data_IF_450812029452
#
_entry.id   IF_450812029452
#
_cell.length_a   1.000
_cell.length_b   1.000
_cell.length_c   1.000
_cell.angle_alpha   90.00
_cell.angle_beta   90.00
_cell.angle_gamma   90.00
#
_symmetry.space_group_name_H-M   'P 1'
#
loop_
_entity.id
_entity.type
_entity.pdbx_description
1 polymer ?
#
# COMPACT_ATOMS: atom_id res chain seq x y z
N UNK A 1 -17.82 20.36 12.93
CA UNK A 1 -17.02 21.47 11.51
C UNK A 1 -17.48 20.73 10.57
N UNK A 2 -17.82 21.40 9.82
CA UNK A 2 -18.27 21.49 8.03
C UNK A 2 -17.01 20.73 7.53
N UNK A 3 -17.49 19.62 6.46
CA UNK A 3 -15.79 18.81 5.45
C UNK A 3 -16.98 18.66 4.73
N UNK A 4 -16.09 18.46 3.30
CA UNK A 4 -16.35 18.32 2.19
C UNK A 4 -14.93 17.26 2.51
N UNK A 5 -15.88 16.16 1.90
CA UNK A 5 -14.46 14.22 1.96
C UNK A 5 -14.09 14.51 0.24
N UNK A 6 -13.05 14.25 0.36
CA UNK A 6 -12.44 13.96 -1.52
C UNK A 6 -11.94 12.96 -1.79
N UNK A 7 -12.43 12.14 -2.36
CA UNK A 7 -11.77 10.51 -2.42
C UNK A 7 -12.16 9.90 -3.49
N UNK A 8 -11.29 8.83 -4.09
CA UNK A 8 -12.36 7.78 -4.84
C UNK A 8 -11.94 6.33 -4.36
N UNK A 9 -10.80 5.85 -4.55
CA UNK A 9 -10.55 4.26 -4.10
C UNK A 9 -11.00 3.93 -2.27
N UNK A 10 -11.00 2.18 -2.99
CA UNK A 10 -11.50 1.51 -1.17
C UNK A 10 -10.88 2.13 -0.63
N UNK A 11 -9.43 2.61 -0.65
CA UNK A 11 -8.70 2.90 0.78
C UNK A 11 -9.06 4.14 1.47
N UNK A 12 -9.86 4.98 0.77
CA UNK A 12 -10.38 6.56 1.54
C UNK A 12 -11.92 5.92 2.17
N UNK A 13 -12.54 4.23 2.19
CA UNK A 13 -13.85 4.36 3.19
C UNK A 13 -13.31 4.60 4.14
N UNK A 14 -12.75 3.98 4.76
CA UNK A 14 -12.47 3.83 6.24
C UNK A 14 -12.37 5.55 6.88
N UNK A 15 -11.63 6.23 6.37
CA UNK A 15 -11.72 7.99 6.55
C UNK A 15 -12.80 8.51 6.28
N UNK A 16 -13.38 8.29 5.11
CA UNK A 16 -15.00 8.61 5.30
C UNK A 16 -15.84 8.20 6.11
N UNK A 17 -16.27 6.73 6.29
CA UNK A 17 -16.77 6.01 7.89
C UNK A 17 -16.43 6.70 8.69
N UNK A 18 -15.52 7.17 9.11
CA UNK A 18 -14.89 7.48 10.23
C UNK A 18 -15.68 9.07 10.74
N UNK A 19 -15.19 9.75 9.19
CA UNK A 19 -16.12 11.44 10.06
C UNK A 19 -17.62 11.80 9.57
N UNK A 20 -18.39 10.57 9.10
CA UNK A 20 -19.80 10.20 8.74
C UNK A 20 -20.19 9.95 10.53
N UNK A 21 -19.27 9.03 10.77
CA UNK A 21 -19.49 8.02 12.11
C UNK A 21 -19.51 9.14 13.31
N UNK A 22 -18.80 9.99 13.26
CA UNK A 22 -18.26 11.22 14.52
C UNK A 22 -18.38 12.56 14.32
N UNK A 23 -19.23 12.46 15.76
CA UNK A 23 -20.40 13.48 16.37
C UNK A 23 -19.60 15.24 16.34
N UNK A 24 -18.13 15.12 15.93
CA UNK A 24 -17.60 16.09 15.68
C UNK A 24 -17.47 16.68 14.35
N UNK A 25 -17.88 15.99 13.49
CA UNK A 25 -17.91 16.49 11.62
C UNK A 25 -19.19 16.35 11.08
N UNK A 26 -19.51 17.31 10.20
CA UNK A 26 -20.61 17.29 9.16
C UNK A 26 -20.30 16.95 7.92
N UNK A 27 -20.32 15.85 7.35
CA UNK A 27 -19.78 15.76 6.00
C UNK A 27 -20.71 16.27 5.18
N UNK A 28 -20.80 17.63 4.32
CA UNK A 28 -21.63 18.14 3.46
C UNK A 28 -21.62 17.59 2.17
N UNK A 29 -20.78 17.22 1.70
CA UNK A 29 -20.68 16.57 0.27
C UNK A 29 -19.27 15.70 0.71
N UNK A 30 -19.47 14.47 -0.85
CA UNK A 30 -18.29 13.73 -0.92
C UNK A 30 -17.96 14.38 -2.40
N UNK A 31 -16.68 14.43 -2.64
CA UNK A 31 -16.04 14.78 -4.17
C UNK A 31 -15.48 13.46 -4.51
N UNK A 32 -15.44 13.06 -5.34
CA UNK A 32 -14.78 12.10 -6.36
C UNK A 32 -14.74 11.92 -7.70
N UNK A 33 -13.65 11.44 -8.21
CA UNK A 33 -13.40 11.45 -9.81
C UNK A 33 -15.18 10.95 -10.39
N UNK A 34 -15.37 11.43 -11.69
CA UNK A 34 -16.46 10.84 -12.33
C UNK A 34 -16.21 9.32 -13.01
N UNK A 35 -17.58 9.35 -12.83
CA UNK A 35 -18.03 7.41 -13.38
C UNK A 35 -17.10 6.92 -13.80
N UNK A 36 -16.64 5.04 -13.62
CA UNK A 36 -15.83 5.23 -14.75
C UNK A 36 -16.03 3.55 -15.05
N UNK A 37 -15.77 3.20 -16.41
CA UNK A 37 -15.87 1.55 -16.38
C UNK A 37 -14.70 0.94 -15.75
N UNK A 38 -15.46 0.12 -15.11
CA UNK A 38 -14.73 -0.94 -14.55
C UNK A 38 -14.37 -2.16 -15.82
N UNK A 39 -12.90 -2.41 -15.68
CA UNK A 39 -12.84 -3.05 -17.39
C UNK A 39 -13.06 -3.04 -18.15
N UNK A 40 -12.40 -3.95 -19.82
CA UNK A 40 -12.85 -3.81 -20.64
C UNK A 40 -14.28 -3.33 -21.21
N UNK A 41 -15.29 -3.97 -21.12
CA UNK A 41 -16.39 -3.72 -21.15
C UNK A 41 -17.59 -2.96 -20.01
N UNK A 42 -17.01 -2.40 -18.98
CA UNK A 42 -17.50 -1.70 -17.73
C UNK A 42 -18.95 -1.03 -18.09
N UNK A 43 -19.91 -0.45 -17.48
CA UNK A 43 -20.78 0.06 -17.52
C UNK A 43 -19.89 1.14 -16.75
N UNK A 44 -20.43 2.36 -17.08
CA UNK A 44 -19.85 3.62 -15.55
C UNK A 44 -20.19 2.94 -14.38
N UNK A 45 -19.54 2.76 -13.64
CA UNK A 45 -20.02 2.56 -12.23
C UNK A 45 -19.60 3.79 -11.31
N UNK A 46 -20.28 4.29 -9.91
CA UNK A 46 -20.16 4.77 -9.27
C UNK A 46 -18.92 4.30 -8.07
N UNK A 47 -17.89 5.15 -7.79
CA UNK A 47 -16.50 5.14 -7.07
C UNK A 47 -17.45 4.40 -6.03
N UNK A 48 -16.17 3.69 -5.15
CA UNK A 48 -16.67 2.61 -3.69
C UNK A 48 -16.52 4.22 -2.98
N UNK A 49 -16.02 5.53 -2.97
CA UNK A 49 -16.69 6.30 -1.96
C UNK A 49 -17.71 7.16 -2.47
N UNK A 50 -18.07 7.53 -3.89
CA UNK A 50 -19.10 7.92 -4.37
C UNK A 50 -20.66 6.54 -4.07
N UNK A 51 -20.31 5.14 -3.65
CA UNK A 51 -21.51 4.54 -3.25
C UNK A 51 -21.67 4.51 -1.99
N UNK A 52 -20.75 4.69 -1.09
CA UNK A 52 -21.44 4.59 0.26
C UNK A 52 -21.68 6.06 0.56
N UNK A 53 -20.96 7.12 -0.39
CA UNK A 53 -22.04 8.40 0.26
C UNK A 53 -23.44 8.40 -0.06
N UNK A 54 -23.54 8.04 -1.41
CA UNK A 54 -24.94 7.69 -1.92
C UNK A 54 -25.94 6.64 -0.88
N UNK A 55 -25.30 6.15 -0.22
CA UNK A 55 -25.93 4.69 0.88
C UNK A 55 -26.09 5.46 1.66
N UNK A 56 -25.16 6.32 2.45
CA UNK A 56 -25.57 7.41 3.51
C UNK A 56 -26.30 8.62 2.77
N UNK A 57 -26.68 8.71 2.07
CA UNK A 57 -27.95 9.83 1.62
C UNK A 57 -27.01 11.13 1.76
N UNK A 58 -25.41 11.35 1.43
CA UNK A 58 -24.72 12.22 1.30
C UNK A 58 -24.61 12.79 -0.31
N UNK A 59 -24.64 14.39 -0.41
CA UNK A 59 -24.53 14.96 -1.88
C UNK A 59 -23.31 14.35 -2.62
N UNK A 60 -22.84 14.25 -3.38
CA UNK A 60 -21.95 13.22 -4.54
C UNK A 60 -21.34 14.35 -5.63
N UNK A 61 -20.44 14.74 -5.28
CA UNK A 61 -19.88 15.71 -6.52
C UNK A 61 -18.90 15.23 -7.12
N UNK A 62 -19.04 15.43 -8.43
CA UNK A 62 -17.83 14.56 -9.76
C UNK A 62 -17.78 15.49 -11.03
N UNK A 63 -16.86 17.00 -10.38
CA UNK A 63 -17.28 17.66 -11.25
C UNK A 63 -15.62 16.78 -12.49
N UNK A 64 -15.61 16.91 -13.88
CA UNK A 64 -15.05 16.34 -14.80
C UNK A 64 -13.68 16.90 -14.90
N UNK A 65 -13.58 18.93 -14.68
CA UNK A 65 -12.81 19.50 -14.44
C UNK A 65 -13.36 20.10 -13.01
N UNK A 66 -12.04 20.06 -11.77
CA UNK A 66 -12.40 20.47 -10.66
C UNK A 66 -12.14 21.90 -10.50
N UNK A 67 -10.93 22.20 -11.22
CA UNK A 67 -10.33 23.04 -11.22
C UNK A 67 -11.60 24.74 -12.20
N UNK A 68 -12.28 24.36 -12.39
CA UNK A 68 -13.53 25.06 -13.07
C UNK A 68 -14.26 26.24 -12.41
N UNK A 69 -14.64 27.97 -12.81
CA UNK A 69 -14.93 28.24 -12.27
C UNK A 69 -16.32 28.32 -11.39
N UNK A 70 -17.19 27.22 -12.60
CA UNK A 70 -18.49 27.05 -12.04
C UNK A 70 -18.36 25.88 -11.00
N UNK A 71 -17.44 24.80 -11.04
CA UNK A 71 -17.76 23.80 -9.43
C UNK A 71 -16.82 24.82 -8.24
N UNK A 72 -15.84 25.85 -8.51
CA UNK A 72 -15.21 26.53 -7.76
C UNK A 72 -16.68 26.88 -6.90
N UNK A 73 -17.53 27.91 -8.02
CA UNK A 73 -18.83 28.23 -7.44
C UNK A 73 -19.72 27.51 -6.56
N UNK A 74 -19.75 26.55 -7.00
CA UNK A 74 -20.75 25.01 -6.17
C UNK A 74 -20.25 24.94 -5.05
N UNK A 75 -18.68 24.41 -5.26
CA UNK A 75 -17.85 24.31 -3.77
C UNK A 75 -18.18 25.18 -2.49
N UNK A 76 -18.05 26.63 -3.05
CA UNK A 76 -18.16 27.84 -2.29
C UNK A 76 -19.47 27.72 -1.16
N UNK A 77 -20.47 27.64 -2.15
CA UNK A 77 -21.99 27.77 -1.58
C UNK A 77 -22.06 26.58 -0.48
N UNK A 78 -21.17 25.11 -0.49
CA UNK A 78 -21.92 24.64 0.62
C UNK A 78 -21.11 24.88 1.68
N UNK A 79 -20.09 26.09 1.99
CA UNK A 79 -19.56 26.79 2.78
C UNK A 79 -18.42 26.12 4.02
N UNK A 80 -17.75 24.66 3.48
CA UNK A 80 -16.87 23.81 3.96
C UNK A 80 -15.79 24.71 5.06
N UNK A 81 -15.53 24.41 6.05
CA UNK A 81 -14.45 24.73 7.10
C UNK A 81 -13.28 23.92 6.92
N UNK A 82 -13.29 22.94 6.44
CA UNK A 82 -11.79 22.36 6.07
C UNK A 82 -12.03 21.34 4.77
N UNK A 83 -11.55 20.72 4.03
CA UNK A 83 -11.49 19.65 2.67
C UNK A 83 -10.65 18.51 3.30
N UNK A 84 -11.01 17.25 3.70
CA UNK A 84 -10.54 16.45 3.78
C UNK A 84 -10.34 15.48 2.71
N UNK A 85 -9.12 14.95 2.27
CA UNK A 85 -8.27 14.46 1.04
C UNK A 85 -7.83 12.58 1.68
N UNK A 86 -8.56 12.20 0.62
CA UNK A 86 -8.08 10.64 0.48
C UNK A 86 -7.63 10.38 -0.63
N UNK A 87 -6.57 10.08 -1.35
CA UNK A 87 -6.47 9.50 -3.10
C UNK A 87 -7.71 9.81 -3.83
N UNK A 88 -7.97 11.37 -3.66
CA UNK A 88 -8.89 11.95 -4.95
C UNK A 88 -8.54 11.41 -5.85
N UNK A 89 -7.16 11.80 -6.48
CA UNK A 89 -6.84 11.72 -8.00
C UNK A 89 -6.75 12.51 -9.03
N UNK A 90 -7.23 13.82 -8.90
CA UNK A 90 -7.18 15.04 -9.79
C UNK A 90 -6.42 16.40 -9.17
N UNK A 91 -5.75 17.22 -9.26
CA UNK A 91 -4.96 18.34 -8.72
C UNK A 91 -5.84 19.56 -8.50
N UNK A 92 -5.92 20.09 -7.53
CA UNK A 92 -6.37 21.02 -6.77
C UNK A 92 -5.84 22.46 -7.39
N UNK A 93 -6.10 23.39 -7.86
CA UNK A 93 -5.87 24.51 -8.48
C UNK A 93 -6.41 25.66 -7.05
N UNK A 94 -5.07 26.54 -7.27
CA UNK A 94 -5.20 27.81 -5.59
C UNK A 94 -6.87 28.56 -5.90
N UNK A 95 -7.72 28.35 -6.60
CA UNK A 95 -9.08 29.05 -6.36
C UNK A 95 -9.98 27.70 -5.93
N UNK A 96 -9.42 26.60 -5.76
CA UNK A 96 -10.16 25.68 -4.73
C UNK A 96 -9.42 25.50 -3.23
N UNK A 97 -8.16 25.85 -3.41
CA UNK A 97 -7.07 25.69 -2.38
C UNK A 97 -7.63 26.72 -1.08
N UNK A 98 -7.98 27.95 -1.64
CA UNK A 98 -8.81 29.13 -0.78
C UNK A 98 -10.15 28.92 -0.28
N UNK A 99 -10.94 28.38 -0.70
CA UNK A 99 -12.30 27.91 -0.64
C UNK A 99 -12.67 27.89 1.03
N UNK A 100 -12.54 26.27 1.88
CA UNK A 100 -12.42 26.33 3.23
C UNK A 100 -11.17 27.22 4.21
N UNK A 101 -11.72 27.84 4.93
CA UNK A 101 -10.51 28.44 5.75
C UNK A 101 -9.62 27.89 6.67
N UNK A 102 -9.68 26.74 7.04
CA UNK A 102 -8.92 25.80 7.07
C UNK A 102 -8.06 24.92 5.95
N UNK A 103 -7.97 25.58 4.75
CA UNK A 103 -7.49 24.61 3.68
C UNK A 103 -8.18 22.65 3.63
N UNK A 104 -7.02 22.49 2.74
CA UNK A 104 -7.43 21.07 2.67
C UNK A 104 -6.26 20.04 3.04
N UNK A 105 -6.91 19.09 4.13
CA UNK A 105 -6.00 18.40 4.91
C UNK A 105 -6.11 16.91 4.01
N UNK A 106 -4.61 16.59 3.43
CA UNK A 106 -4.52 15.22 2.98
C UNK A 106 -4.27 14.27 3.73
N UNK A 107 -4.46 12.87 3.98
CA UNK A 107 -3.97 11.55 4.32
C UNK A 107 -3.15 10.71 3.33
N UNK A 108 -1.97 10.91 3.83
CA UNK A 108 -0.67 10.28 2.50
C UNK A 108 -0.26 9.02 2.96
N UNK A 109 -0.05 8.40 2.37
CA UNK A 109 0.26 6.65 2.79
C UNK A 109 2.03 6.97 2.86
N UNK A 110 2.53 7.84 3.78
CA UNK A 110 3.90 6.97 3.44
C UNK A 110 4.40 8.38 5.18
N UNK A 111 5.58 8.04 5.21
CA UNK A 111 6.64 9.42 6.35
C UNK A 111 7.21 10.31 5.62
N UNK A 112 5.94 11.59 5.07
CA UNK A 112 6.49 12.73 4.59
C UNK A 112 7.74 13.17 5.23
N UNK A 113 9.20 13.44 4.23
CA UNK A 113 9.06 13.98 3.31
C UNK A 113 9.36 12.95 2.26
N UNK A 114 9.90 11.34 2.32
CA UNK A 114 9.76 10.34 1.73
C UNK A 114 8.63 10.18 0.97
N UNK A 115 8.63 9.51 -0.14
CA UNK A 115 7.66 9.06 -1.18
C UNK A 115 6.86 9.82 -1.54
N UNK A 116 6.91 10.78 -1.57
CA UNK A 116 5.85 12.24 -2.49
C UNK A 116 5.27 11.67 -3.74
N UNK A 117 4.24 11.77 -4.09
CA UNK A 117 3.61 11.45 -5.36
C UNK A 117 2.38 10.07 -5.09
N UNK A 118 1.85 9.18 -6.29
CA UNK A 118 1.15 8.98 -6.15
C UNK A 118 1.20 7.39 -5.86
N UNK A 119 1.93 6.56 -5.60
CA UNK A 119 2.29 5.53 -5.48
C UNK A 119 3.06 4.67 -4.30
N UNK A 120 3.12 5.65 -2.63
CA UNK A 120 4.39 5.71 -1.83
C UNK A 120 4.81 4.15 -1.29
N UNK A 121 3.24 3.35 -0.93
CA UNK A 121 3.21 2.34 -0.56
C UNK A 121 4.07 1.17 -1.28
N UNK A 122 3.58 0.87 -2.70
CA UNK A 122 4.17 0.52 -3.54
C UNK A 122 5.85 0.61 -3.83
N UNK A 123 6.22 2.01 -3.69
CA UNK A 123 7.54 2.31 -3.97
C UNK A 123 8.29 1.97 -2.17
N UNK A 124 7.57 2.31 -1.38
CA UNK A 124 8.65 1.96 0.10
C UNK A 124 8.43 -0.14 0.15
N UNK A 125 7.83 -0.54 -0.52
CA UNK A 125 8.20 -1.44 -0.83
C UNK A 125 8.96 -2.38 -1.06
N UNK A 126 9.07 -1.77 -2.92
CA UNK A 126 9.98 -1.81 -3.88
C UNK A 126 11.40 -1.44 -3.65
N UNK A 127 11.38 -0.49 -2.64
CA UNK A 127 13.21 -0.24 -2.10
C UNK A 127 13.77 -0.47 -0.65
N UNK A 128 12.43 -1.81 -0.15
CA UNK A 128 12.81 -2.25 0.71
C UNK A 128 13.04 -2.24 2.14
N UNK A 129 11.72 -0.78 2.58
CA UNK A 129 11.65 0.09 3.56
C UNK A 129 11.18 -1.07 4.91
N UNK A 130 11.92 -1.35 5.50
CA UNK A 130 11.01 -2.15 6.96
C UNK A 130 9.47 -1.22 7.62
N UNK A 131 9.68 0.18 7.48
CA UNK A 131 8.57 0.39 7.97
C UNK A 131 8.70 1.71 7.13
N UNK A 132 7.17 1.95 7.23
CA UNK A 132 6.28 3.08 6.72
C UNK A 132 5.38 3.66 7.13
N UNK A 133 4.46 4.51 7.01
CA UNK A 133 3.27 4.98 7.75
C UNK A 133 2.36 5.73 6.71
N UNK A 134 1.37 6.31 7.33
CA UNK A 134 0.83 7.66 7.07
C UNK A 134 1.13 9.00 7.38
N UNK A 135 0.89 9.95 6.51
CA UNK A 135 1.27 11.17 7.51
C UNK A 135 -0.14 12.13 6.78
N UNK A 136 -0.56 13.05 7.74
CA UNK A 136 -1.32 14.20 7.46
C UNK A 136 -1.25 15.72 7.17
N UNK A 137 -0.94 16.10 6.34
CA UNK A 137 -0.82 17.64 5.81
C UNK A 137 -1.34 18.45 5.38
N UNK A 138 -1.48 19.55 5.61
CA UNK A 138 -1.76 20.68 4.33
C UNK A 138 -1.16 20.50 3.02
N UNK A 139 -2.89 20.61 2.19
CA UNK A 139 -2.03 20.75 0.72
C UNK A 139 -1.77 22.09 0.21
N UNK A 140 -0.22 22.15 -0.40
CA UNK A 140 -0.28 23.52 -0.83
C UNK A 140 -0.01 23.05 -2.78
N UNK A 141 0.45 23.79 -3.61
CA UNK A 141 0.21 23.52 -5.41
C UNK A 141 1.32 22.81 -5.58
N UNK A 142 2.26 22.54 -4.78
CA UNK A 142 3.53 21.62 -5.13
C UNK A 142 3.46 20.53 -4.34
N UNK A 143 3.43 19.46 -4.99
CA UNK A 143 3.04 18.34 -4.66
C UNK A 143 3.53 17.49 -3.41
N UNK A 144 2.62 17.07 -2.28
CA UNK A 144 3.17 16.67 -0.84
C UNK A 144 3.83 17.36 -0.10
N UNK A 145 4.04 18.10 -0.64
CA UNK A 145 5.47 19.08 0.10
C UNK A 145 4.60 20.04 1.55
N UNK A 146 3.64 20.50 1.69
CA UNK A 146 2.82 21.07 2.50
C UNK A 146 2.76 20.55 3.77
N UNK A 147 2.92 21.96 4.54
CA UNK A 147 3.27 21.23 6.44
C UNK A 147 2.57 19.91 7.18
N UNK A 148 3.05 19.61 7.31
CA UNK A 148 2.35 18.15 8.43
C UNK A 148 2.06 18.27 9.77
N UNK A 149 0.52 18.13 10.66
CA UNK A 149 0.27 18.13 11.01
C UNK A 149 0.40 16.77 12.03
N UNK A 150 0.54 16.05 11.40
CA UNK A 150 1.31 14.36 12.16
C UNK A 150 1.35 13.17 11.08
N UNK A 151 2.06 11.74 11.93
CA UNK A 151 2.79 10.93 11.40
C UNK A 151 1.84 9.47 12.26
N UNK A 152 1.40 8.41 11.61
CA UNK A 152 1.57 7.00 12.21
C UNK A 152 1.95 6.49 11.47
N UNK A 153 3.24 5.42 12.48
CA UNK A 153 4.28 4.47 11.54
C UNK A 153 3.41 2.74 11.58
N UNK A 154 3.95 1.98 10.68
CA UNK A 154 3.40 0.97 10.07
C UNK A 154 4.94 0.14 9.78
N UNK A 155 4.55 -1.35 10.64
CA UNK A 155 5.92 -2.38 9.71
C UNK A 155 5.49 -2.85 8.48
N UNK A 156 6.32 -2.97 7.52
CA UNK A 156 6.28 -3.64 6.54
C UNK A 156 6.86 -4.92 6.83
N UNK A 157 6.02 -5.80 7.01
CA UNK A 157 5.80 -7.31 7.25
C UNK A 157 6.80 -7.77 5.90
N UNK A 158 7.41 -8.96 5.61
CA UNK A 158 8.42 -9.77 4.81
C UNK A 158 7.65 -10.44 4.04
N UNK A 159 6.27 -10.30 3.91
CA UNK A 159 5.04 -11.25 3.17
C UNK A 159 4.49 -9.73 2.50
N UNK A 160 4.03 -8.69 2.99
CA UNK A 160 3.00 -7.88 2.43
C UNK A 160 2.96 -7.47 1.49
N UNK A 161 2.29 -7.63 0.90
CA UNK A 161 1.70 -7.14 -0.54
C UNK A 161 1.59 -5.55 -0.44
N UNK A 162 1.45 -5.12 -1.46
CA UNK A 162 0.74 -3.39 -1.23
C UNK A 162 -0.86 -3.08 -0.92
N UNK A 163 -1.47 -4.07 -1.23
CA UNK A 163 -2.82 -4.59 -0.73
C UNK A 163 -2.87 -4.36 1.17
N UNK A 164 -2.31 -6.00 1.02
CA UNK A 164 -2.07 -6.28 2.72
C UNK A 164 -1.36 -5.21 3.57
N UNK A 165 -1.01 -4.19 3.03
CA UNK A 165 -0.01 -2.58 4.19
C UNK A 165 -1.28 -1.66 3.33
N UNK A 166 -1.64 -1.26 2.63
CA UNK A 166 -2.50 -0.48 1.87
C UNK A 166 -4.27 -0.34 3.25
N UNK A 167 -4.29 -1.41 3.10
CA UNK A 167 -5.44 -1.93 3.66
C UNK A 167 -5.55 -1.80 5.68
N UNK A 168 -4.43 -1.85 5.99
CA UNK A 168 -3.27 -1.24 7.32
C UNK A 168 -3.50 0.15 7.12
N UNK A 169 -3.09 0.38 6.78
CA UNK A 169 -2.77 1.83 6.59
C UNK A 169 -3.72 2.41 6.08
N UNK A 170 -4.81 2.25 5.58
CA UNK A 170 -5.99 2.98 5.65
C UNK A 170 -7.04 3.42 6.74
N UNK A 171 -6.70 1.96 7.90
CA UNK A 171 -7.47 1.71 9.11
C UNK A 171 -6.68 3.01 10.29
N UNK A 172 -5.29 3.02 10.19
CA UNK A 172 -4.44 3.50 10.82
C UNK A 172 -4.74 5.33 10.74
N UNK A 173 -4.43 5.68 9.48
CA UNK A 173 -4.52 6.62 8.26
C UNK A 173 -6.16 7.26 8.82
N UNK A 174 -7.06 6.64 9.42
CA UNK A 174 -7.99 7.14 8.88
C UNK A 174 -8.39 7.83 10.25
N UNK A 175 -8.03 7.10 11.74
CA UNK A 175 -7.62 7.53 13.26
C UNK A 175 -7.33 8.95 13.00
N UNK A 176 -5.97 8.77 12.39
CA UNK A 176 -4.79 10.45 12.47
C UNK A 176 -5.51 11.00 11.68
N UNK A 177 -6.10 10.95 10.62
CA UNK A 177 -7.23 12.22 9.82
C UNK A 177 -8.47 12.45 11.04
N UNK A 178 -9.03 11.98 11.20
CA UNK A 178 -10.04 12.15 12.68
C UNK A 178 -9.26 12.70 13.41
N UNK A 179 -8.30 12.47 13.98
CA UNK A 179 -7.87 13.51 15.19
C UNK A 179 -6.86 14.61 14.73
N UNK A 180 -6.66 15.13 13.55
CA UNK A 180 -6.06 16.12 12.88
C UNK A 180 -7.24 16.64 12.86
N UNK A 181 -8.48 16.68 12.27
CA UNK A 181 -9.37 17.43 11.59
C UNK A 181 -10.07 18.20 13.32
N UNK A 182 -9.96 17.24 14.20
CA UNK A 182 -10.60 17.25 15.68
C UNK A 182 -9.90 18.00 16.34
N UNK A 183 -8.34 18.16 16.15
CA UNK A 183 -7.45 19.04 16.75
C UNK A 183 -7.20 20.71 15.95
N UNK A 184 -7.83 20.61 14.37
CA UNK A 184 -7.84 21.72 13.62
C UNK A 184 -8.87 22.87 14.13
N UNK A 185 -10.08 21.92 14.40
CA UNK A 185 -11.17 22.41 14.39
C UNK A 185 -11.37 23.05 16.28
N UNK A 186 -10.67 22.24 16.83
CA UNK A 186 -10.41 23.06 18.21
C UNK A 186 -9.01 24.06 18.56
N UNK A 187 -8.57 24.19 17.51
CA UNK A 187 -7.42 25.40 16.99
C UNK A 187 -6.07 24.90 17.97
N UNK A 188 -5.34 23.88 18.69
CA UNK A 188 -4.50 22.94 19.21
C UNK A 188 -3.24 22.63 18.60
N UNK A 189 -3.99 22.29 17.17
CA UNK A 189 -3.14 21.91 16.04
C UNK A 189 -2.10 22.44 15.20
N UNK A 190 -0.86 23.05 15.21
CA UNK A 190 -0.10 23.41 14.31
C UNK A 190 0.78 22.57 13.05
N UNK A 191 0.19 22.84 12.19
CA UNK A 191 0.90 21.88 11.30
C UNK A 191 2.88 22.70 11.15
N UNK A 192 3.73 21.60 10.31
CA UNK A 192 4.96 22.18 10.48
C UNK A 192 5.38 21.66 9.32
N UNK A 193 6.41 22.42 8.59
CA UNK A 193 7.43 22.50 7.13
C UNK A 193 8.14 21.52 7.20
N UNK A 194 7.60 20.63 6.05
CA UNK A 194 8.57 19.30 5.97
C UNK A 194 10.32 19.48 6.09
N UNK A 195 10.85 19.05 6.34
CA UNK A 195 12.21 19.12 5.86
C UNK A 195 12.81 18.88 4.77
N UNK A 196 13.81 19.56 4.31
CA UNK A 196 14.91 19.65 2.83
C UNK A 196 15.51 18.08 2.63
N UNK A 197 15.73 17.67 3.80
CA UNK A 197 16.46 15.89 3.83
C UNK A 197 15.41 14.79 3.47
N UNK A 198 15.71 13.89 3.00
CA UNK A 198 14.66 12.53 2.81
C UNK A 198 13.95 13.11 1.77
N UNK A 199 13.83 14.09 0.83
CA UNK A 199 12.87 14.28 -0.15
C UNK A 199 13.05 12.87 -0.93
N UNK A 200 11.73 12.41 -1.10
CA UNK A 200 11.86 11.13 -2.49
C UNK A 200 10.64 11.31 -3.35
N UNK A 201 10.88 10.17 -4.49
CA UNK A 201 9.46 10.20 -5.26
C UNK A 201 8.86 8.78 -5.44
N UNK A 202 7.49 9.17 -5.49
CA UNK A 202 6.89 7.68 -5.62
C UNK A 202 5.71 7.85 -6.60
N UNK A 203 6.26 7.96 -7.99
CA UNK A 203 5.55 8.27 -9.41
C UNK A 203 4.53 7.33 -9.70
N UNK A 204 3.55 6.97 -10.15
CA UNK A 204 2.45 6.33 -10.51
C UNK A 204 3.10 5.21 -11.32
N UNK A 205 2.87 4.52 -10.87
CA UNK A 205 3.18 2.69 -11.51
C UNK A 205 2.54 2.65 -12.98
N UNK A 206 3.09 2.31 -13.67
CA UNK A 206 2.24 2.05 -15.16
C UNK A 206 2.10 0.01 -14.95
N UNK A 207 1.41 0.05 -16.04
CA UNK A 207 1.25 -1.57 -16.27
C UNK A 207 2.63 -2.48 -16.61
N UNK A 208 3.24 -1.60 -17.40
CA UNK A 208 4.07 -1.53 -18.07
C UNK A 208 5.43 -2.12 -16.82
N UNK A 209 5.45 -0.88 -16.24
CA UNK A 209 6.53 -1.18 -15.26
C UNK A 209 6.20 -2.22 -14.07
N UNK A 210 5.14 -2.88 -14.10
CA UNK A 210 4.56 -4.18 -13.12
C UNK A 210 4.93 -5.16 -14.18
N UNK A 211 5.85 -5.69 -15.38
CA UNK A 211 6.54 -6.57 -16.01
C UNK A 211 7.81 -6.93 -15.25
N UNK A 212 7.67 -8.08 -14.70
CA UNK A 212 9.00 -8.74 -14.26
C UNK A 212 10.10 -8.85 -14.84
N UNK A 213 11.18 -8.36 -14.47
CA UNK A 213 12.32 -8.29 -14.58
C UNK A 213 13.12 -9.41 -14.30
N UNK A 214 13.32 -10.73 -14.48
CA UNK A 214 13.78 -11.64 -13.99
C UNK A 214 15.41 -12.28 -14.13
N UNK A 215 16.48 -10.50 -14.64
CA UNK A 215 17.54 -10.28 -14.56
C UNK A 215 17.50 -9.80 -13.31
N UNK A 216 16.85 -9.41 -12.83
CA UNK A 216 17.56 -8.83 -10.84
C UNK A 216 17.73 -9.40 -9.76
N UNK A 217 18.35 -9.24 -9.27
CA UNK A 217 18.45 -10.81 -8.35
C UNK A 217 17.08 -10.81 -7.39
N UNK A 218 17.43 -11.92 -7.08
CA UNK A 218 15.84 -12.55 -5.89
C UNK A 218 15.32 -11.79 -5.55
N UNK A 219 16.06 -11.71 -4.11
CA UNK A 219 15.04 -10.52 -3.00
C UNK A 219 14.98 -9.15 -3.78
N UNK A 220 14.91 -8.77 -4.85
CA UNK A 220 14.40 -7.20 -5.87
C UNK A 220 13.47 -7.70 -6.73
N UNK A 221 13.33 -9.02 -7.23
CA UNK A 221 12.06 -9.53 -7.64
C UNK A 221 11.16 -9.98 -7.15
N UNK A 222 11.09 -10.52 -5.70
CA UNK A 222 10.36 -10.79 -4.69
C UNK A 222 9.58 -9.85 -3.85
N UNK A 223 10.16 -8.21 -3.53
CA UNK A 223 9.95 -6.98 -3.63
C UNK A 223 9.18 -6.28 -4.44
N UNK A 224 9.91 -6.15 -5.92
CA UNK A 224 8.92 -5.56 -7.08
C UNK A 224 7.63 -6.15 -7.26
N UNK A 225 7.08 -7.83 -7.07
CA UNK A 225 6.32 -8.26 -7.30
C UNK A 225 4.82 -7.94 -5.97
N UNK A 226 5.28 -8.32 -5.05
CA UNK A 226 4.87 -7.67 -3.75
C UNK A 226 4.11 -6.18 -3.92
N UNK A 227 5.39 -5.33 -4.10
CA UNK A 227 4.87 -4.02 -4.75
C UNK A 227 3.82 -3.67 -5.61
N UNK A 228 3.51 -4.76 -6.46
CA UNK A 228 2.66 -4.48 -7.57
C UNK A 228 1.27 -5.39 -7.12
N UNK A 229 1.34 -6.17 -6.25
CA UNK A 229 -0.04 -6.68 -5.84
C UNK A 229 -0.73 -5.97 -5.15
N UNK A 230 -2.41 -6.08 -5.43
CA UNK A 230 -3.12 -6.55 -6.53
C UNK A 230 -2.63 -6.12 -7.71
N UNK A 231 -2.90 -4.27 -7.20
CA UNK A 231 -2.90 -3.89 -8.84
C UNK A 231 -1.31 -3.12 -8.90
N UNK A 232 -1.37 -2.78 -10.05
CA UNK A 232 -1.57 -3.22 -11.36
C UNK A 232 -1.68 -4.69 -11.48
N UNK A 233 -0.76 -5.12 -10.61
CA UNK A 233 -0.69 -6.99 -10.83
C UNK A 233 0.61 -7.52 -11.73
N UNK A 234 1.78 -8.49 -10.92
CA UNK A 234 3.13 -8.39 -11.47
C UNK A 234 2.73 -8.86 -12.64
N UNK A 235 3.03 -9.18 -13.95
CA UNK A 235 3.39 -10.22 -15.03
C UNK A 235 4.99 -10.55 -15.54
N UNK A 236 4.46 -11.54 -16.44
CA UNK A 236 5.52 -11.71 -17.48
C UNK A 236 5.17 -12.44 -18.63
N UNK A 237 5.95 -12.95 -19.69
CA UNK A 237 6.04 -13.65 -20.61
C UNK A 237 6.19 -14.66 -20.71
N UNK A 238 5.42 -16.19 -21.30
CA UNK A 238 5.90 -17.55 -21.35
C UNK A 238 5.70 -17.71 -22.87
N UNK A 239 6.63 -17.43 -23.59
CA UNK A 239 6.41 -17.69 -25.31
C UNK A 239 5.60 -16.33 -25.31
N UNK A 240 4.88 -16.10 -26.41
CA UNK A 240 4.19 -14.83 -26.34
C UNK A 240 2.99 -14.81 -25.59
N UNK A 241 2.92 -15.49 -24.16
CA UNK A 241 1.70 -15.28 -23.47
C UNK A 241 1.47 -14.79 -22.34
N UNK A 242 1.01 -13.41 -22.17
CA UNK A 242 1.22 -12.59 -21.04
C UNK A 242 0.36 -13.14 -19.79
N UNK A 243 1.27 -13.82 -18.93
CA UNK A 243 0.68 -14.44 -17.56
C UNK A 243 0.78 -12.97 -16.11
N UNK A 244 -0.06 -12.86 -15.58
CA UNK A 244 -0.39 -12.28 -14.43
C UNK A 244 0.66 -13.60 -13.26
N UNK A 245 1.33 -12.85 -11.98
CA UNK A 245 1.65 -13.29 -11.56
C UNK A 245 1.40 -12.98 -10.14
N UNK A 246 1.34 -13.79 -8.70
CA UNK A 246 1.36 -13.24 -7.70
C UNK A 246 2.63 -13.63 -6.75
N UNK A 247 2.67 -13.15 -5.82
CA UNK A 247 4.02 -12.76 -4.72
C UNK A 247 4.61 -14.74 -4.96
N UNK A 248 6.18 -14.49 -4.94
CA UNK A 248 7.11 -15.61 -5.06
C UNK A 248 7.45 -15.83 -3.62
N UNK A 249 8.36 -16.82 -3.63
CA UNK A 249 9.17 -17.03 -2.50
C UNK A 249 10.54 -17.45 -2.54
N UNK A 250 11.41 -17.43 -1.45
CA UNK A 250 12.63 -16.96 -1.36
C UNK A 250 13.31 -18.32 -0.55
N UNK A 251 12.12 -18.87 -0.19
CA UNK A 251 12.60 -20.04 1.13
C UNK A 251 11.63 -21.32 0.76
N UNK A 252 12.22 -22.44 1.32
CA UNK A 252 11.50 -23.19 2.42
C UNK A 252 11.20 -25.01 1.16
N UNK A 253 12.42 -25.27 -0.09
CA UNK A 253 11.99 -26.17 -0.66
C UNK A 253 13.55 -26.53 -0.96
N UNK A 254 13.59 -27.86 -1.28
CA UNK A 254 14.90 -28.01 -2.28
C UNK A 254 15.42 -27.40 -2.94
N UNK A 255 16.18 -26.59 -3.46
CA UNK A 255 16.73 -25.85 -4.31
C UNK A 255 16.87 -26.67 -5.76
N UNK A 256 16.65 -25.87 -7.14
CA UNK A 256 16.93 -27.45 -8.15
C UNK A 256 18.51 -26.90 -7.76
N UNK A 257 19.20 -28.24 -8.39
CA UNK A 257 20.44 -28.75 -7.67
C UNK A 257 21.26 -27.51 -8.69
N UNK A 258 21.22 -27.02 -9.64
CA UNK A 258 21.92 -26.28 -10.77
C UNK A 258 21.46 -24.71 -10.85
N UNK A 259 22.22 -23.56 -11.06
CA UNK A 259 21.45 -22.18 -11.47
C UNK A 259 20.71 -21.99 -12.33
N UNK A 260 19.59 -22.12 -12.04
CA UNK A 260 18.53 -21.43 -13.58
C UNK A 260 19.03 -20.03 -13.77
N UNK A 261 19.12 -19.54 -15.47
CA UNK A 261 19.14 -18.94 -15.64
C UNK A 261 17.89 -17.35 -15.56
N UNK A 262 18.05 -16.57 -15.76
CA UNK A 262 17.67 -15.51 -15.68
C UNK A 262 16.30 -16.04 -16.55
N UNK A 263 14.85 -16.11 -16.10
CA UNK A 263 13.41 -16.44 -16.50
C UNK A 263 13.68 -17.87 -16.96
N UNK A 264 14.58 -19.10 -16.96
CA UNK A 264 14.42 -19.94 -17.17
C UNK A 264 13.49 -20.92 -16.40
N UNK A 265 12.57 -21.75 -16.88
CA UNK A 265 11.42 -22.69 -16.23
C UNK A 265 12.12 -23.33 -15.41
N UNK A 266 11.69 -24.24 -14.10
CA UNK A 266 12.12 -25.69 -13.80
C UNK A 266 10.47 -25.76 -12.91
N UNK A 267 10.50 -27.06 -13.03
CA UNK A 267 8.79 -28.12 -13.12
C UNK A 267 9.76 -29.13 -12.32
N UNK A 268 9.14 -29.61 -11.13
CA UNK A 268 9.41 -30.13 -9.69
C UNK A 268 7.71 -30.93 -10.31
N UNK A 269 7.65 -31.72 -8.90
CA UNK A 269 6.13 -32.72 -8.81
C UNK A 269 5.44 -31.93 -8.05
N UNK A 270 5.84 -30.71 -7.59
CA UNK A 270 5.18 -29.88 -6.62
C UNK A 270 5.41 -28.64 -6.25
N UNK A 271 6.40 -28.11 -7.36
CA UNK A 271 7.04 -26.31 -7.56
C UNK A 271 7.28 -26.11 -8.99
N UNK A 272 7.52 -25.02 -8.85
CA UNK A 272 7.69 -23.99 -10.26
C UNK A 272 8.78 -23.57 -9.44
N UNK A 273 9.64 -22.98 -10.39
CA UNK A 273 10.66 -21.93 -9.58
C UNK A 273 11.31 -21.48 -11.22
N UNK A 274 11.27 -20.45 -10.97
CA UNK A 274 12.20 -19.33 -11.99
C UNK A 274 13.05 -18.62 -11.71
N UNK A 275 14.42 -19.03 -12.83
CA UNK A 275 15.50 -18.49 -12.49
C UNK A 275 15.75 -16.93 -12.69
N UNK A 276 16.65 -16.53 -11.49
CA UNK A 276 16.60 -15.20 -11.56
C UNK A 276 18.26 -14.35 -11.50
N UNK A 277 18.59 -13.04 -11.41
CA UNK A 277 19.92 -12.88 -11.56
C UNK A 277 20.71 -13.21 -10.07
N UNK A 278 20.34 -14.04 -9.18
CA UNK A 278 21.21 -14.53 -8.44
C UNK A 278 20.64 -16.04 -8.04
N UNK A 279 19.74 -16.06 -7.29
CA UNK A 279 18.94 -17.82 -7.12
C UNK A 279 17.98 -17.84 -7.52
N UNK A 280 16.94 -19.09 -7.50
CA UNK A 280 15.72 -19.21 -8.28
C UNK A 280 14.46 -18.96 -7.48
N UNK A 281 13.77 -18.18 -7.57
CA UNK A 281 12.67 -18.14 -6.64
C UNK A 281 11.60 -19.03 -7.25
N UNK A 282 10.61 -19.46 -5.99
CA UNK A 282 9.60 -20.75 -5.90
C UNK A 282 8.39 -19.49 -6.74
N UNK A 283 7.57 -19.62 -7.26
CA UNK A 283 5.93 -19.17 -7.91
C UNK A 283 5.33 -19.55 -7.08
N UNK A 284 4.59 -18.91 -6.99
CA UNK A 284 3.08 -19.09 -5.93
C UNK A 284 1.95 -19.12 -6.92
N UNK A 285 1.45 -18.31 -7.22
CA UNK A 285 0.18 -18.30 -7.65
C UNK A 285 0.56 -17.60 -9.17
N UNK A 286 0.00 -18.14 -10.52
CA UNK A 286 0.12 -17.47 -11.82
C UNK A 286 -1.37 -17.58 -11.93
N UNK A 287 -2.08 -16.68 -13.11
CA UNK A 287 -3.11 -16.53 -14.07
C UNK A 287 -3.06 -15.93 -15.48
N UNK A 288 -2.86 -17.15 -16.43
CA UNK A 288 -3.47 -17.28 -17.98
C UNK A 288 -3.91 -15.83 -18.01
N UNK A 289 -4.37 -15.62 -19.43
CA UNK A 289 -5.68 -14.60 -19.83
C UNK A 289 -6.98 -15.57 -19.94
N UNK A 290 -7.95 -14.97 -19.70
CA UNK A 290 -9.07 -15.53 -19.29
C UNK A 290 -9.29 -16.88 -18.22
N UNK A 291 -7.98 -16.81 -17.34
CA UNK A 291 -8.52 -17.87 -16.50
C UNK A 291 -8.65 -16.82 -14.88
N UNK A 292 -8.99 -18.00 -13.85
CA UNK A 292 -8.77 -17.65 -12.25
C UNK A 292 -7.62 -17.92 -11.89
N UNK A 293 -7.06 -16.88 -10.87
CA UNK A 293 -5.32 -17.33 -10.21
C UNK A 293 -5.47 -18.63 -10.12
N UNK A 294 -4.76 -19.56 -9.70
CA UNK A 294 -3.87 -20.93 -9.23
C UNK A 294 -2.57 -21.04 -9.20
N UNK A 295 -2.51 -22.36 -8.32
CA UNK A 295 -1.16 -23.00 -7.82
C UNK A 295 -0.22 -22.86 -9.07
N UNK A 296 1.14 -22.14 -9.29
CA UNK A 296 2.05 -22.81 -9.86
C UNK A 296 2.24 -24.27 -10.41
N UNK A 297 1.97 -25.08 -9.52
CA UNK A 297 2.23 -26.70 -9.76
C UNK A 297 1.05 -26.84 -10.51
N UNK A 298 -0.28 -26.59 -10.00
CA UNK A 298 -1.68 -26.93 -10.88
C UNK A 298 -1.40 -26.44 -12.62
N UNK A 299 -1.09 -25.09 -13.07
CA UNK A 299 -1.20 -24.97 -13.99
C UNK A 299 0.15 -25.73 -14.92
N UNK A 300 1.10 -25.98 -13.85
CA UNK A 300 2.79 -26.71 -14.46
C UNK A 300 1.91 -27.95 -15.04
N UNK A 301 0.87 -28.59 -14.39
CA UNK A 301 0.44 -29.96 -14.63
C UNK A 301 -0.28 -30.42 -15.86
N UNK A 302 -1.16 -29.14 -16.02
CA UNK A 302 -2.35 -28.73 -17.43
C UNK A 302 -1.97 -29.23 -18.66
N UNK A 303 -2.62 -29.65 -20.07
CA UNK A 303 -2.39 -29.72 -21.07
C UNK A 303 -1.98 -28.53 -21.62
N UNK A 304 -1.03 -27.88 -21.98
CA UNK A 304 -0.57 -26.55 -22.86
C UNK A 304 0.48 -25.93 -21.79
N UNK A 305 0.55 -25.82 -20.46
CA UNK A 305 1.72 -25.29 -19.81
C UNK A 305 3.24 -25.67 -19.94
N UNK A 306 3.65 -26.32 -20.89
CA UNK A 306 4.75 -27.05 -20.87
C UNK A 306 5.40 -25.86 -22.21
N UNK A 307 6.77 -24.49 -21.53
CA UNK A 307 7.65 -24.20 -22.87
C UNK A 307 8.06 -25.72 -23.49
N UNK A 308 8.33 -25.60 -24.55
CA UNK A 308 8.88 -26.19 -25.67
C UNK A 308 10.57 -26.39 -24.98
N UNK A 309 10.85 -27.51 -24.96
CA UNK A 309 12.20 -28.32 -24.04
C UNK A 309 12.97 -27.17 -25.28
N UNK A 310 14.12 -26.60 -24.24
CA UNK A 310 15.51 -25.62 -24.81
C UNK A 310 15.90 -26.76 -25.84
N UNK A 311 17.01 -26.24 -26.77
CA UNK A 311 17.24 -27.21 -27.73
C UNK A 311 18.79 -27.58 -27.57
N UNK A 312 19.14 -27.36 -26.19
CA UNK A 312 20.18 -28.54 -25.51
C UNK A 312 19.94 -29.92 -25.49
N UNK A 313 19.13 -30.77 -25.21
CA UNK A 313 18.34 -31.49 -25.58
C UNK A 313 18.50 -32.72 -26.10
N UNK A 314 19.30 -32.26 -27.34
CA UNK A 314 19.75 -32.87 -28.78
C UNK A 314 21.24 -33.02 -28.80
N UNK A 315 22.58 -33.32 -28.29
CA UNK A 315 23.51 -34.24 -29.26
C UNK A 315 24.54 -34.51 -27.77
N UNK A 316 23.89 -35.68 -27.31
CA UNK A 316 25.28 -36.38 -26.72
C UNK A 316 26.11 -36.93 -27.87
N UNK A 317 27.54 -36.67 -28.19
CA UNK A 317 28.30 -37.29 -28.97
C UNK A 317 28.71 -38.50 -28.42
N UNK A 318 28.03 -40.09 -28.99
CA UNK A 318 28.19 -41.15 -29.18
C UNK A 318 30.28 -41.39 -29.71
N UNK A 319 30.92 -41.23 -28.99
CA UNK A 319 32.20 -41.77 -29.13
C UNK A 319 32.20 -43.02 -29.64
N UNK A 320 32.29 -43.41 -30.77
CA UNK A 320 32.45 -44.96 -30.83
C UNK A 320 33.92 -45.40 -30.89
N UNK A 321 33.88 -46.38 -29.71
CA UNK A 321 35.69 -46.74 -29.45
C UNK A 321 35.67 -48.04 -29.48
N UNK A 322 36.79 -49.02 -30.29
CA UNK A 322 37.14 -50.05 -30.50
C UNK A 322 37.82 -50.05 -32.37
N UNK A 323 39.10 -50.84 -32.26
CA UNK A 323 40.16 -51.49 -31.45
C UNK A 323 41.28 -50.78 -31.83
N UNK A 324 42.95 -51.39 -31.74
CA UNK A 324 43.46 -52.51 -30.63
C UNK A 324 45.18 -52.14 -30.48
N UNK A 325 45.62 -52.33 -29.26
CA UNK A 325 46.79 -52.88 -29.00
C UNK A 325 48.16 -52.39 -29.53
N UNK A 326 49.22 -52.16 -29.23
CA UNK A 326 49.58 -53.51 -28.43
C UNK A 326 50.35 -53.30 -27.05
N UNK A 327 50.68 -54.40 -26.22
CA UNK A 327 51.84 -53.89 -25.11
C UNK A 327 53.20 -54.63 -24.82
N UNK A 328 53.73 -54.08 -23.91
CA UNK A 328 55.34 -55.39 -23.61
C UNK A 328 55.59 -54.14 -22.40
N UNK A 329 56.25 -55.05 -21.62
CA UNK A 329 56.09 -56.44 -20.86
C UNK A 329 56.07 -56.95 -19.21
N UNK A 330 55.90 -57.55 -18.56
CA UNK A 330 56.07 -57.87 -17.30
C UNK A 330 57.34 -58.46 -16.13
N UNK A 331 57.11 -57.94 -15.23
CA UNK A 331 57.67 -58.53 -13.75
C UNK A 331 57.08 -58.77 -12.89
N UNK A 332 56.90 -60.18 -11.81
CA UNK A 332 56.64 -60.36 -10.72
C UNK A 332 57.48 -60.66 -9.90
N UNK A 333 57.18 -62.07 -8.97
CA UNK A 333 56.10 -62.32 -8.61
C UNK A 333 55.64 -62.74 -7.05
N UNK A 334 54.70 -62.81 -6.20
CA UNK A 334 54.75 -62.71 -4.87
C UNK A 334 52.95 -62.69 -3.75
N UNK A 335 53.68 -64.36 -3.09
CA UNK A 335 53.13 -65.33 -2.72
C UNK A 335 52.48 -64.42 -1.39
N UNK A 336 50.97 -65.02 -0.20
CA UNK A 336 50.46 -66.33 -0.40
C UNK A 336 49.15 -65.57 0.50
N UNK A 337 48.25 -66.91 0.49
CA UNK A 337 47.04 -67.10 1.33
C UNK A 337 46.39 -65.96 1.86
N UNK A 338 45.00 -66.08 2.38
CA UNK A 338 43.85 -66.89 2.58
C UNK A 338 43.30 -67.29 3.68
N UNK A 339 42.00 -67.08 4.21
CA UNK A 339 41.54 -68.07 4.89
C UNK A 339 39.59 -67.81 4.85
N UNK A 340 38.81 -69.37 5.16
CA UNK A 340 37.26 -69.26 5.26
C UNK A 340 36.43 -69.32 6.74
N UNK A 341 35.65 -68.69 6.90
CA UNK A 341 34.73 -69.32 7.53
C UNK A 341 33.44 -68.02 7.51
N UNK A 342 32.19 -68.04 7.20
CA UNK A 342 31.15 -68.77 8.08
C UNK A 342 30.74 -68.35 9.31
N UNK A 343 29.73 -68.34 10.64
CA UNK A 343 28.52 -69.19 10.31
C UNK A 343 27.35 -68.05 10.46
N UNK A 344 25.90 -69.22 10.40
CA UNK A 344 24.59 -68.76 11.03
C UNK A 344 24.44 -67.83 12.47
N UNK A 345 23.55 -67.16 12.68
CA UNK A 345 21.79 -67.16 11.67
C UNK A 345 21.14 -67.01 12.44
N UNK A 346 19.92 -67.32 12.49
CA UNK A 346 18.18 -67.60 13.06
C UNK A 346 17.29 -66.22 13.19
N UNK A 347 15.75 -66.55 13.00
CA UNK A 347 15.30 -65.30 13.17
C UNK A 347 13.77 -65.86 14.12
N UNK A 348 12.73 -65.83 14.41
CA UNK A 348 11.78 -64.34 14.86
C UNK A 348 10.64 -64.94 15.81
N UNK A 349 10.52 -64.38 15.97
CA UNK A 349 8.37 -64.06 16.98
C UNK A 349 7.84 -63.38 17.57
N UNK A 350 6.60 -62.67 17.67
CA UNK A 350 5.48 -63.12 17.32
C UNK A 350 4.30 -61.95 17.57
N UNK A 351 2.96 -62.36 17.11
CA UNK A 351 1.98 -61.72 16.76
C UNK A 351 1.52 -61.58 18.11
N UNK A 352 0.92 -60.47 18.70
CA UNK A 352 -0.57 -60.45 19.55
C UNK A 352 -1.65 -58.72 18.65
N UNK A 353 -2.80 -58.94 18.83
CA UNK A 353 -4.01 -58.59 18.72
C UNK A 353 -5.25 -59.39 18.87
N UNK A 354 -6.47 -58.82 19.01
CA UNK A 354 -7.13 -57.48 18.96
C UNK A 354 -8.03 -56.80 20.07
N UNK A 355 -9.07 -55.91 20.13
CA UNK A 355 -9.88 -55.85 21.24
C UNK A 355 -10.20 -56.13 22.18
N UNK A 356 -11.74 -55.53 22.96
CA UNK A 356 -12.72 -54.74 22.06
C UNK A 356 -12.68 -53.52 22.99
N UNK A 357 -14.42 -53.23 23.06
CA UNK A 357 -14.70 -51.42 23.34
C UNK A 357 -15.58 -51.69 23.85
N UNK A 358 -16.42 -50.61 24.07
CA UNK A 358 -17.22 -49.68 24.79
C UNK A 358 -17.17 -48.26 25.38
N UNK A 359 -18.09 -47.14 25.06
CA UNK A 359 -19.37 -47.07 24.84
C UNK A 359 -20.20 -46.16 25.10
N UNK A 360 -21.40 -45.13 25.20
CA UNK A 360 -21.92 -44.07 25.35
C UNK A 360 -21.55 -42.38 25.68
N UNK A 361 -22.61 -41.85 25.18
CA UNK A 361 -23.41 -41.51 25.08
C UNK A 361 -23.18 -39.87 24.37
N UNK A 362 -24.19 -39.38 23.51
CA UNK A 362 -25.47 -38.72 23.54
C UNK A 362 -25.54 -37.17 24.54
N UNK A 363 -25.86 -35.91 23.77
CA UNK A 363 -27.76 -36.35 23.01
C UNK A 363 -27.24 -35.36 22.26
N UNK A 364 -28.11 -35.51 20.96
CA UNK A 364 -28.39 -34.40 19.79
C UNK A 364 -29.84 -33.97 20.12
N UNK A 365 -30.28 -32.84 19.95
CA UNK A 365 -31.47 -31.77 19.76
C UNK A 365 -31.18 -31.14 19.25
N UNK A 366 -33.23 -31.39 18.32
CA UNK A 366 -33.05 -30.31 16.63
C UNK A 366 -34.74 -29.36 16.88
N UNK A 367 -34.32 -28.84 15.66
CA UNK A 367 -36.19 -27.97 15.34
C UNK A 367 -36.09 -27.26 16.45
N UNK A 368 -36.42 -26.04 16.35
CA UNK A 368 -37.82 -25.15 15.44
C UNK A 368 -37.92 -23.69 15.21
N UNK A 369 -38.47 -23.57 14.13
CA UNK A 369 -38.79 -21.95 13.22
C UNK A 369 -39.88 -21.38 14.61
N UNK A 370 -39.35 -19.95 14.49
CA UNK A 370 -40.84 -19.29 14.94
C UNK A 370 -40.68 -17.93 14.63
N UNK A 371 -41.08 -16.75 13.93
CA UNK A 371 -41.06 -15.88 13.64
C UNK A 371 -41.67 -15.27 14.80
N UNK A 372 -41.39 -13.98 15.49
CA UNK A 372 -42.52 -12.96 16.44
C UNK A 372 -42.29 -11.41 15.60
N UNK A 373 -43.82 -11.22 15.17
CA UNK A 373 -44.06 -9.60 14.95
C UNK A 373 -44.82 -9.53 16.24
N UNK A 374 -44.07 -8.26 16.97
CA UNK A 374 -45.17 -7.09 17.88
C UNK A 374 -45.65 -5.77 16.84
N UNK A 375 -46.95 -6.07 16.48
CA UNK A 375 -47.38 -4.56 16.07
C UNK A 375 -48.34 -4.54 16.97
N UNK A 376 -49.63 -3.65 17.23
CA UNK A 376 -50.76 -3.10 17.88
C UNK A 376 -50.46 -2.86 19.36
N UNK A 377 -51.30 -1.54 19.38
CA UNK A 377 -52.09 -0.94 18.83
C UNK A 377 -52.83 0.24 20.11
N UNK A 378 -53.24 1.36 19.21
CA UNK A 378 -54.45 2.35 20.16
C UNK A 378 -53.78 3.35 20.85
N UNK A 379 -54.69 4.36 21.14
CA UNK A 379 -55.54 5.55 20.28
C UNK A 379 -55.88 6.39 21.07
N UNK A 380 -55.41 8.04 21.07
CA UNK A 380 -56.90 8.73 20.80
C UNK A 380 -55.94 10.23 20.50
N UNK A 381 -57.01 10.59 19.77
CA UNK A 381 -56.95 12.18 19.75
C UNK A 381 -58.07 12.82 20.57
N UNK A 382 -58.78 13.78 20.39
CA UNK A 382 -58.79 14.86 19.99
C UNK A 382 -58.90 16.19 20.56
N UNK A 383 -58.25 16.94 19.72
CA UNK A 383 -58.68 18.80 19.62
C UNK A 383 -58.64 19.83 20.75
N UNK A 384 -59.12 21.33 20.04
CA UNK A 384 -59.75 22.15 21.28
C UNK A 384 -58.27 23.65 20.34
N UNK A 385 -58.35 24.60 19.40
CA UNK A 385 -57.87 25.89 19.69
C UNK A 385 -58.33 26.73 20.96
N UNK A 386 -58.76 28.49 20.83
CA UNK A 386 -58.72 28.76 19.48
C UNK A 386 -57.90 30.13 19.55
N UNK A 387 -58.07 31.18 18.48
CA UNK A 387 -56.86 32.34 17.83
C UNK A 387 -57.48 33.84 19.18
N UNK A 388 -56.64 34.38 18.61
CA UNK A 388 -56.73 35.75 18.26
C UNK A 388 -55.33 36.49 17.46
N UNK A 389 -55.12 37.50 16.43
CA UNK A 389 -56.15 38.63 15.98
C UNK A 389 -55.28 39.72 16.59
N UNK A 390 -55.03 40.65 15.33
CA UNK A 390 -54.20 41.69 15.34
C UNK A 390 -53.02 41.95 14.57
N UNK A 391 -52.63 42.86 13.03
CA UNK A 391 -52.97 44.23 12.82
C UNK A 391 -51.41 44.79 13.44
N UNK A 392 -50.94 45.95 13.01
CA UNK A 392 -51.11 46.21 11.56
C UNK A 392 -50.31 46.88 11.06
N UNK A 393 -50.26 47.26 9.65
CA UNK A 393 -49.41 48.07 9.17
C UNK A 393 -48.87 49.44 9.11
N UNK A 394 -47.25 49.92 8.63
CA UNK A 394 -47.43 51.09 8.19
C UNK A 394 -45.54 51.26 8.59
N UNK A 395 -44.59 51.76 7.01
CA UNK A 395 -44.70 53.05 6.61
C UNK A 395 -44.14 54.02 6.56
N UNK A 396 -43.41 54.83 5.52
CA UNK A 396 -42.26 55.83 5.69
C UNK A 396 -40.59 55.33 5.27
N UNK A 397 -40.69 55.68 4.20
CA UNK A 397 -39.58 56.94 3.42
C UNK A 397 -38.74 57.55 4.15
N UNK A 398 -37.70 57.68 3.40
CA UNK A 398 -36.12 58.86 3.48
C UNK A 398 -34.89 57.90 2.33
N UNK A 399 -34.32 59.04 1.49
CA UNK A 399 -33.26 59.51 1.41
C UNK A 399 -32.08 58.46 2.19
N UNK A 400 -31.10 58.22 1.25
CA UNK A 400 -30.33 58.43 0.28
C UNK A 400 -29.04 59.40 0.76
N UNK A 401 -27.70 59.39 0.52
CA UNK A 401 -27.15 58.50 -0.34
C UNK A 401 -25.86 58.04 -0.83
N UNK A 402 -24.96 57.82 -2.18
CA UNK A 402 -23.66 57.94 -2.63
C UNK A 402 -22.31 57.14 -1.56
N UNK A 403 -21.87 56.78 -2.25
CA UNK A 403 -20.09 56.39 -2.17
C UNK A 403 -19.15 57.26 -3.49
N UNK A 404 -18.45 57.52 -3.27
CA UNK A 404 -17.26 56.65 -3.90
C UNK A 404 -15.85 56.25 -3.00
N UNK A 405 -15.18 55.66 -3.61
CA UNK A 405 -13.91 55.39 -2.78
C UNK A 405 -12.38 56.15 -2.85
N UNK A 406 -11.37 55.35 -3.41
CA UNK A 406 -9.98 55.59 -2.32
C UNK A 406 -9.23 56.51 -2.74
N UNK A 407 -8.29 57.31 -1.95
CA UNK A 407 -7.12 57.45 -2.34
C UNK A 407 -5.73 56.96 -1.79
N UNK A 408 -4.60 56.69 -2.40
CA UNK A 408 -3.37 56.60 -2.39
C UNK A 408 -2.30 56.34 -3.70
N UNK A 409 -1.44 56.95 -3.81
CA UNK A 409 0.08 56.51 -2.89
C UNK A 409 1.03 57.13 -2.71
N UNK A 410 1.88 56.75 -2.11
CA UNK A 410 3.77 57.19 -2.27
C UNK A 410 4.27 58.07 -1.67
N UNK A 411 5.67 58.81 -1.70
CA UNK A 411 6.89 57.64 -1.90
C UNK A 411 7.88 57.32 -0.95
N UNK A 412 8.74 56.81 -0.85
CA UNK A 412 10.29 56.67 -0.25
C UNK A 412 10.73 56.78 1.18
N UNK A 413 12.27 56.40 1.19
CA UNK A 413 12.83 56.06 2.69
C UNK A 413 13.55 54.81 2.47
N UNK A 414 14.55 55.23 1.71
CA UNK A 414 15.73 53.73 1.75
C UNK A 414 16.82 53.96 3.01
N UNK A 415 16.96 53.03 3.28
CA UNK A 415 18.30 52.91 4.08
C UNK A 415 18.88 51.68 4.13
N UNK A 416 20.21 51.08 4.87
CA UNK A 416 20.86 50.03 4.89
C UNK A 416 21.93 49.94 5.77
N UNK A 417 22.62 48.80 5.74
CA UNK A 417 23.55 48.20 6.71
C UNK A 417 23.65 47.46 8.45
N UNK A 418 23.46 46.50 8.45
CA UNK A 418 24.26 45.94 9.40
C UNK A 418 24.94 46.36 10.31
N UNK A 419 24.79 45.93 11.69
CA UNK A 419 25.76 45.49 12.80
C UNK A 419 25.51 44.26 13.27
N UNK A 420 25.99 43.36 13.93
CA UNK A 420 26.07 42.66 15.06
C UNK A 420 27.25 43.30 15.79
N UNK A 421 27.26 43.24 16.93
CA UNK A 421 27.88 42.04 18.28
C UNK A 421 27.29 41.68 19.14
N UNK A 422 27.75 40.71 19.68
CA UNK A 422 27.34 39.75 20.83
C UNK A 422 27.50 40.51 22.47
N UNK A 423 26.68 39.81 23.29
CA UNK A 423 26.85 39.57 24.50
C UNK A 423 26.13 38.84 25.27
N UNK A 424 26.31 37.32 25.65
CA UNK A 424 26.73 36.71 26.74
C UNK A 424 26.99 37.07 28.02
N UNK A 425 27.59 36.68 29.20
CA UNK A 425 26.46 35.49 29.87
C UNK A 425 25.66 35.61 30.92
N UNK A 426 24.82 34.87 31.32
CA UNK A 426 24.77 34.23 33.06
C UNK A 426 24.47 32.30 33.53
N UNK A 427 25.17 32.29 34.29
CA UNK A 427 24.82 31.09 34.50
C UNK A 427 24.11 30.34 35.14
N UNK A 428 23.10 28.97 34.97
CA UNK A 428 22.46 28.83 36.15
C UNK A 428 22.81 27.05 36.34
N UNK A 429 22.38 26.76 37.95
CA UNK A 429 23.41 25.66 38.32
C UNK A 429 22.38 24.60 38.83
N UNK A 430 21.63 23.73 38.70
CA UNK A 430 21.14 22.66 39.46
C UNK A 430 21.82 21.65 39.28
N UNK A 431 21.75 20.74 40.50
CA UNK A 431 22.23 19.02 41.09
C UNK A 431 21.14 18.44 41.28
N UNK A 432 20.90 16.79 40.46
CA UNK A 432 19.83 16.57 40.58
C UNK A 432 19.97 15.19 39.40
N UNK A 433 20.24 13.47 39.77
CA UNK A 433 20.24 12.83 39.25
C UNK A 433 19.84 11.26 40.29
N UNK A 434 19.71 10.14 39.81
CA UNK A 434 19.28 9.93 37.80
C UNK A 434 17.96 8.81 38.05
N UNK A 435 17.93 8.40 36.57
CA UNK A 435 17.25 7.31 36.08
C UNK A 435 17.24 7.00 35.08
N UNK A 436 17.33 5.86 34.01
CA UNK A 436 18.07 5.03 34.47
C UNK A 436 17.98 4.16 32.98
N UNK A 437 17.66 4.18 31.73
CA UNK A 437 18.53 3.60 30.72
C UNK A 437 18.86 4.05 29.62
N UNK A 438 20.42 3.53 29.33
CA UNK A 438 20.54 3.85 28.08
C UNK A 438 21.22 2.81 27.42
N UNK A 439 21.04 2.49 26.33
CA UNK A 439 21.88 1.65 24.76
C UNK A 439 22.29 2.34 24.30
N UNK A 440 23.23 2.14 24.39
CA UNK A 440 24.87 2.73 23.64
C UNK A 440 25.04 2.00 21.93
N UNK A 441 25.06 2.53 21.37
CA UNK A 441 25.52 2.33 19.97
C UNK A 441 26.85 2.79 20.13
N UNK A 442 27.82 1.47 19.09
CA UNK A 442 29.49 1.90 18.80
C UNK A 442 29.65 1.63 17.52
N UNK A 443 30.10 2.83 16.74
CA UNK A 443 31.07 3.41 16.34
C UNK A 443 31.40 2.47 15.13
N UNK A 444 31.87 1.50 14.99
CA UNK A 444 33.31 0.88 14.19
C UNK A 444 33.61 1.61 13.10
N UNK A 445 34.50 2.00 12.88
CA UNK A 445 35.50 2.64 11.65
C UNK A 445 35.76 1.48 10.66
N UNK A 446 35.53 1.55 9.19
CA UNK A 446 36.65 1.18 7.96
C UNK A 446 36.11 2.57 7.01
N UNK A 447 37.46 2.99 6.58
CA UNK A 447 37.48 3.65 5.40
C UNK A 447 38.94 3.47 4.79
N UNK A 448 39.30 3.72 3.59
CA UNK A 448 40.45 3.50 2.79
C UNK A 448 40.29 1.80 2.04
N UNK A 449 40.52 2.06 0.53
CA UNK A 449 41.18 2.63 -0.56
C UNK A 449 40.86 2.82 -1.36
N UNK A 450 40.57 2.94 -2.99
CA UNK A 450 41.70 3.51 -3.60
C UNK A 450 41.04 4.69 -4.33
N UNK A 451 42.24 5.45 -5.30
CA UNK A 451 42.01 6.87 -5.53
C UNK A 451 42.11 6.77 -7.07
N UNK A 452 41.12 7.53 -7.66
CA UNK A 452 41.46 8.31 -9.01
C UNK A 452 43.01 7.75 -10.32
N UNK A 453 41.85 8.12 -11.62
CA UNK A 453 42.64 8.96 -12.57
C UNK A 453 41.79 9.48 -13.74
N UNK A 454 42.61 10.79 -13.60
CA UNK A 454 42.07 12.04 -14.85
C UNK A 454 42.89 11.63 -16.05
N UNK A 455 42.63 12.16 -17.41
CA UNK A 455 42.39 13.17 -17.46
C UNK A 455 41.75 13.37 -19.01
N UNK A 456 41.07 14.49 -19.39
CA UNK A 456 40.55 14.88 -20.67
C UNK A 456 41.72 15.45 -21.76
N UNK A 457 41.89 15.92 -22.77
CA UNK A 457 41.24 17.23 -22.89
C UNK A 457 39.81 17.24 -23.37
#
# INVERSE_FOLDING_TARGET
MRIVFAGTPEPALPALRRLIDSPRHDVVAVLTRPDAASGRRGRPEPSPVAREALDRGIPVLRPSRPNSPEFVAELSKLAPQCCAVVAYGALLGDALLAIPPYGWVNLHFSLLPAWRGAAPVQAAIAAGDTITGATTFQIEPSLDSGPVYGVVTEAIRPTDTAGDLLERLAVSGAALLSATLDGIADQTLTPRPQPADGVSLAPKITVEQARVRWELPAAVVERRIRAVTPNPGAWTLIGDLRVKLGPVQLDGAPRPPELLPPGAIHVDRTTVWIGTGSEPVRLGQIQPPGKKPMQAADWARGPGSTPARGPHDRQAPTFPNRRTRPSPPATGPGTRRGIRRTVRGNQPGRLRKPGPARAATGTRHHRTRRCLRHRADLRHLPDQGPARRGHRCGSGTGTGGDRPGPARPAPAGHLSAAAHPSRQPRRGVYHGRPGGHRIRFCPSRIRQRCAANHRRP
#
